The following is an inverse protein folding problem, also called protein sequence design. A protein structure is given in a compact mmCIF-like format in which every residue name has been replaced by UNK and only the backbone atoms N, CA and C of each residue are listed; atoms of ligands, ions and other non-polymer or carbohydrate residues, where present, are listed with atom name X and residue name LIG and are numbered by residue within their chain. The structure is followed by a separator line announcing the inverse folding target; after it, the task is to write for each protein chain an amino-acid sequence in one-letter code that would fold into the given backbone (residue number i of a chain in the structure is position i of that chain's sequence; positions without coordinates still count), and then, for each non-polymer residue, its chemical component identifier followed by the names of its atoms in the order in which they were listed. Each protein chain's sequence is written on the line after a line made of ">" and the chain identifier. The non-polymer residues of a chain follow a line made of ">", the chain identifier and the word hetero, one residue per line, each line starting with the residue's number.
data_IF_516259396227
#
_entry.id   IF_516259396227
#
_cell.length_a   1.000
_cell.length_b   1.000
_cell.length_c   1.000
_cell.angle_alpha   90.00
_cell.angle_beta   90.00
_cell.angle_gamma   90.00
#
_symmetry.space_group_name_H-M   'P 1'
#
loop_
_entity.id
_entity.type
_entity.pdbx_description
1 polymer ?
#
# COMPACT_ATOMS: atom_id res chain seq x y z
N UNK A 1 1.72 48.40 -11.04
CA UNK A 1 2.63 47.70 -11.93
C UNK A 1 2.51 46.69 -11.38
N UNK A 2 2.59 45.68 -11.41
CA UNK A 2 3.20 44.53 -12.05
C UNK A 2 3.96 43.59 -11.32
N UNK A 3 3.71 42.55 -10.52
CA UNK A 3 4.45 40.97 -10.92
C UNK A 3 5.44 40.67 -10.38
N UNK A 4 5.81 39.54 -9.62
CA UNK A 4 5.07 38.55 -9.78
C UNK A 4 5.45 37.48 -8.76
N UNK A 5 4.55 36.33 -8.43
CA UNK A 5 4.78 34.70 -7.55
C UNK A 5 5.89 34.33 -8.23
N UNK A 6 6.62 33.71 -7.15
CA UNK A 6 7.41 32.07 -7.19
C UNK A 6 8.61 32.24 -6.45
N UNK A 7 8.26 31.61 -5.51
CA UNK A 7 9.77 30.75 -4.82
C UNK A 7 9.28 29.52 -4.01
N UNK A 8 8.67 28.80 -5.27
CA UNK A 8 8.89 27.41 -4.92
C UNK A 8 10.27 26.64 -5.50
N UNK A 9 11.42 26.48 -4.64
CA UNK A 9 12.76 26.15 -4.87
C UNK A 9 12.21 24.34 -5.03
N UNK A 10 12.44 23.66 -6.49
CA UNK A 10 12.11 22.19 -6.74
C UNK A 10 13.40 21.66 -6.23
N UNK A 11 12.81 20.47 -5.45
CA UNK A 11 13.66 19.43 -4.48
C UNK A 11 13.84 18.38 -5.76
N UNK A 12 15.30 18.52 -6.37
CA UNK A 12 15.74 17.38 -7.81
C UNK A 12 15.74 15.96 -7.14
N UNK A 13 14.79 15.51 -8.49
CA UNK A 13 14.70 14.02 -8.19
C UNK A 13 16.12 13.32 -8.13
N UNK A 14 16.11 12.45 -7.10
CA UNK A 14 17.30 11.37 -6.73
C UNK A 14 16.53 10.11 -7.52
N UNK A 15 16.86 10.06 -8.55
CA UNK A 15 17.01 8.68 -9.24
C UNK A 15 17.67 7.48 -8.64
N UNK A 16 16.72 6.45 -8.10
CA UNK A 16 17.26 5.20 -7.87
C UNK A 16 16.24 4.25 -7.69
N UNK A 17 15.14 3.75 -8.74
CA UNK A 17 14.10 2.72 -8.87
C UNK A 17 14.72 1.77 -9.20
N UNK A 18 15.05 0.63 -8.06
CA UNK A 18 15.05 -0.49 -8.02
C UNK A 18 13.93 -1.12 -7.78
N UNK A 19 12.41 -0.90 -8.03
CA UNK A 19 11.10 -1.61 -7.21
C UNK A 19 10.55 -2.13 -8.71
N UNK A 20 11.19 -2.13 -9.76
CA UNK A 20 10.81 -2.55 -10.87
C UNK A 20 10.39 -4.10 -11.84
N UNK A 21 11.02 -5.41 -10.81
CA UNK A 21 11.21 -6.44 -11.18
C UNK A 21 10.27 -7.52 -10.86
N UNK A 22 9.36 -7.38 -9.42
CA UNK A 22 8.01 -7.90 -8.93
C UNK A 22 6.79 -7.82 -10.06
N UNK A 23 6.96 -6.52 -10.13
CA UNK A 23 5.34 -6.13 -10.53
C UNK A 23 5.68 -5.80 -12.19
N UNK A 24 6.55 -6.33 -13.17
CA UNK A 24 6.87 -6.38 -14.42
C UNK A 24 6.61 -7.97 -14.83
N UNK A 25 6.85 -8.80 -13.65
CA UNK A 25 6.82 -9.89 -14.14
C UNK A 25 5.22 -10.59 -13.64
N UNK A 26 4.64 -9.93 -12.93
CA UNK A 26 3.14 -10.60 -12.46
C UNK A 26 2.62 -9.98 -14.13
N UNK A 27 2.72 -8.78 -14.85
CA UNK A 27 1.85 -8.34 -15.35
C UNK A 27 2.11 -8.54 -16.95
N UNK A 28 3.06 -9.95 -16.96
CA UNK A 28 3.21 -10.63 -18.12
C UNK A 28 2.44 -11.95 -18.32
N UNK A 29 2.27 -12.35 -17.30
CA UNK A 29 1.02 -13.75 -17.02
C UNK A 29 -0.32 -13.06 -17.06
N UNK A 30 -0.60 -12.07 -17.18
CA UNK A 30 -2.29 -12.07 -17.70
C UNK A 30 -3.10 -11.86 -18.77
N UNK A 31 -1.99 -12.00 -19.77
CA UNK A 31 -2.29 -11.47 -21.15
C UNK A 31 -3.30 -12.51 -21.73
N UNK A 32 -4.60 -12.60 -21.10
CA UNK A 32 -5.69 -13.47 -21.89
C UNK A 32 -7.01 -12.83 -21.64
N UNK A 33 -7.48 -12.27 -22.10
CA UNK A 33 -8.53 -11.56 -22.69
C UNK A 33 -9.60 -12.37 -22.35
N UNK A 34 -10.35 -13.16 -21.60
CA UNK A 34 -11.80 -13.80 -21.96
C UNK A 34 -12.10 -13.80 -20.31
N UNK A 35 -13.74 -13.14 -20.55
CA UNK A 35 -14.52 -13.20 -19.39
C UNK A 35 -14.28 -14.14 -18.39
N UNK A 36 -13.95 -13.64 -17.40
CA UNK A 36 -14.22 -13.86 -15.85
C UNK A 36 -14.46 -12.91 -15.22
N UNK A 37 -16.11 -13.26 -14.32
CA UNK A 37 -16.56 -12.38 -13.27
C UNK A 37 -15.53 -12.12 -12.40
N UNK A 38 -15.02 -10.90 -11.87
CA UNK A 38 -14.07 -10.35 -11.58
C UNK A 38 -14.18 -11.35 -9.74
N UNK A 39 -13.40 -11.84 -9.90
CA UNK A 39 -14.03 -12.59 -8.46
C UNK A 39 -12.77 -11.79 -7.42
N UNK A 40 -12.99 -11.62 -6.36
CA UNK A 40 -12.49 -10.97 -5.22
C UNK A 40 -10.62 -11.36 -5.25
N UNK A 41 -10.05 -11.23 -5.55
CA UNK A 41 -8.39 -11.09 -5.54
C UNK A 41 -8.39 -11.97 -3.78
N UNK A 42 -8.27 -13.16 -3.51
CA UNK A 42 -7.91 -14.20 -2.49
C UNK A 42 -6.94 -13.74 -1.67
N UNK A 43 -5.78 -12.99 -2.74
CA UNK A 43 -4.11 -13.06 -2.19
C UNK A 43 -3.97 -11.33 -1.58
N UNK A 44 -5.64 -10.51 -1.92
CA UNK A 44 -5.05 -9.08 -1.72
C UNK A 44 -4.73 -8.53 -0.08
N UNK A 45 -5.45 -9.78 0.57
CA UNK A 45 -5.02 -9.35 2.24
C UNK A 45 -3.67 -9.54 2.14
N UNK A 46 -3.14 -10.96 1.90
CA UNK A 46 -1.72 -11.47 2.30
C UNK A 46 -0.71 -10.13 1.55
N UNK A 47 -0.98 -9.77 0.35
CA UNK A 47 0.18 -9.32 -0.35
C UNK A 47 0.12 -8.31 0.48
N UNK A 48 -1.05 -6.91 0.84
CA UNK A 48 -1.15 -6.13 1.84
C UNK A 48 -0.18 -6.10 2.52
N UNK A 49 0.10 -7.10 3.52
CA UNK A 49 0.50 -7.26 4.83
C UNK A 49 1.65 -7.48 4.36
N UNK A 50 2.16 -8.35 3.49
CA UNK A 50 3.52 -8.36 3.28
C UNK A 50 4.09 -7.52 2.72
N UNK A 51 3.30 -6.12 1.93
CA UNK A 51 4.29 -5.02 1.51
C UNK A 51 4.28 -4.00 2.08
N UNK A 52 3.35 -3.84 3.31
CA UNK A 52 3.28 -3.28 4.34
C UNK A 52 4.27 -3.55 5.39
N UNK A 53 4.79 -4.43 5.76
CA UNK A 53 5.59 -4.87 6.53
C UNK A 53 7.41 -5.24 6.32
N UNK A 54 7.19 -5.13 4.83
CA UNK A 54 8.44 -5.00 4.14
C UNK A 54 9.12 -3.60 4.68
N UNK A 55 7.85 -2.66 4.15
CA UNK A 55 8.08 -1.26 4.16
C UNK A 55 8.87 -0.70 5.65
N UNK A 56 8.02 -1.27 6.59
CA UNK A 56 8.26 -0.78 7.92
C UNK A 56 9.50 -1.00 8.08
N UNK A 57 10.55 -2.62 7.88
CA UNK A 57 11.28 -3.45 8.01
C UNK A 57 12.25 -2.21 7.30
N UNK A 58 11.75 -1.87 5.96
CA UNK A 58 12.94 -1.53 5.37
C UNK A 58 13.54 0.14 6.00
N UNK A 59 12.47 0.58 5.93
CA UNK A 59 12.18 2.25 7.00
C UNK A 59 13.20 1.86 8.04
N UNK A 60 12.96 1.09 9.25
CA UNK A 60 13.39 0.89 10.44
C UNK A 60 15.07 0.37 10.52
N UNK A 61 15.22 -0.26 9.33
CA UNK A 61 17.12 -0.73 8.74
C UNK A 61 17.52 0.79 8.44
N UNK A 62 17.11 1.43 7.29
CA UNK A 62 17.62 2.77 6.87
C UNK A 62 17.83 3.96 7.90
N UNK A 63 16.42 4.04 8.77
CA UNK A 63 17.12 4.95 10.06
C UNK A 63 18.36 4.82 10.88
N UNK A 64 18.59 3.34 11.01
CA UNK A 64 19.82 3.27 11.66
C UNK A 64 21.16 3.15 11.19
N UNK A 65 21.12 3.58 9.77
CA UNK A 65 22.02 3.60 9.02
C UNK A 65 21.86 5.30 7.93
N UNK A 66 21.09 5.95 8.77
CA UNK A 66 21.45 7.37 8.27
C UNK A 66 21.71 7.97 8.72
N UNK A 67 23.06 8.96 8.39
CA UNK A 67 24.21 9.76 8.75
C UNK A 67 23.48 10.84 9.27
N UNK A 68 22.09 11.80 8.75
CA UNK A 68 21.19 12.80 9.08
C UNK A 68 20.36 12.29 10.08
N UNK A 69 20.34 12.61 11.76
CA UNK A 69 19.65 12.33 12.60
C UNK A 69 18.01 12.91 12.40
N UNK A 70 17.96 13.48 12.01
CA UNK A 70 16.50 14.22 11.77
C UNK A 70 16.24 13.08 10.40
N UNK A 71 16.50 12.92 9.64
CA UNK A 71 15.87 11.86 8.13
C UNK A 71 16.01 10.85 8.79
N UNK A 72 16.90 10.27 9.72
CA UNK A 72 16.46 8.84 10.20
C UNK A 72 15.63 8.66 11.13
N UNK A 73 15.34 9.79 11.79
CA UNK A 73 13.95 9.91 12.97
C UNK A 73 12.94 10.73 12.11
N UNK A 74 12.52 10.75 10.90
CA UNK A 74 11.52 10.47 10.09
C UNK A 74 11.23 9.17 9.32
N UNK A 75 12.38 8.46 8.78
CA UNK A 75 11.58 7.57 8.78
C UNK A 75 11.61 6.58 9.77
N UNK A 76 11.82 6.57 11.01
CA UNK A 76 11.73 6.05 12.29
C UNK A 76 10.00 5.83 12.38
N UNK A 77 9.81 7.75 12.71
CA UNK A 77 8.35 7.77 12.49
C UNK A 77 7.68 7.45 11.89
N UNK A 78 7.95 7.26 10.62
CA UNK A 78 7.11 6.42 9.32
C UNK A 78 6.78 5.12 9.41
N UNK A 79 7.79 4.79 9.80
CA UNK A 79 7.92 3.44 10.34
C UNK A 79 6.61 2.83 11.28
N UNK A 80 6.94 3.58 12.75
CA UNK A 80 5.98 3.56 13.79
C UNK A 80 4.54 4.20 13.74
N UNK A 81 4.37 5.09 12.80
CA UNK A 81 2.79 5.23 12.14
C UNK A 81 2.53 4.08 11.01
N UNK A 82 2.96 3.45 10.40
CA UNK A 82 2.65 2.38 10.20
C UNK A 82 2.40 1.18 10.31
N UNK A 83 3.46 1.11 10.98
CA UNK A 83 3.36 -0.20 12.06
C UNK A 83 2.05 0.01 13.01
N UNK A 84 1.50 0.95 13.87
CA UNK A 84 0.44 1.54 14.45
C UNK A 84 -0.76 0.83 13.67
N UNK A 85 -1.12 1.60 12.42
CA UNK A 85 -2.09 1.66 11.52
C UNK A 85 -2.27 -0.45 11.33
N UNK A 86 -0.76 -0.67 11.07
CA UNK A 86 -1.05 -2.23 10.57
C UNK A 86 -1.80 -2.86 12.10
N UNK A 87 -1.08 -2.84 13.27
CA UNK A 87 -1.90 -2.68 14.37
C UNK A 87 -3.62 -2.57 14.31
N UNK A 88 -3.92 -1.69 14.29
CA UNK A 88 -5.42 -1.17 13.82
C UNK A 88 -5.90 -2.24 13.31
N UNK A 89 -5.56 -2.35 11.91
CA UNK A 89 -5.87 -3.48 11.06
C UNK A 89 -6.12 -5.24 11.25
N UNK A 90 -5.04 -5.75 12.30
CA UNK A 90 -5.34 -6.65 12.54
C UNK A 90 -6.51 -6.70 13.90
N UNK A 91 -6.66 -5.30 14.49
CA UNK A 91 -7.49 -5.46 15.58
C UNK A 91 -9.13 -5.63 15.20
N UNK A 92 -9.11 -4.80 14.26
CA UNK A 92 -10.44 -5.02 13.45
C UNK A 92 -10.58 -5.85 12.22
N UNK A 93 -9.74 -7.10 12.54
CA UNK A 93 -10.03 -7.82 11.31
C UNK A 93 -11.32 -8.72 11.12
N UNK A 94 -11.43 -9.33 12.78
CA UNK A 94 -13.18 -9.55 12.14
C UNK A 94 -13.73 -9.10 11.41
N UNK A 95 -14.35 -7.83 11.36
CA UNK A 95 -15.02 -6.48 10.67
C UNK A 95 -14.80 -6.37 9.47
N UNK A 96 -13.98 -6.36 9.25
CA UNK A 96 -13.13 -6.34 8.04
C UNK A 96 -13.86 -7.81 7.04
N UNK A 97 -13.41 -8.67 8.02
CA UNK A 97 -13.41 -9.91 7.69
C UNK A 97 -15.27 -9.79 7.25
N UNK A 98 -16.09 -9.80 8.44
CA UNK A 98 -17.33 -9.60 7.84
C UNK A 98 -18.27 -8.34 6.35
N UNK A 99 -17.52 -7.64 6.45
CA UNK A 99 -17.70 -6.39 5.98
C UNK A 99 -17.39 -7.09 4.18
N UNK A 100 -16.16 -8.16 3.82
CA UNK A 100 -15.77 -8.75 2.88
C UNK A 100 -16.53 -9.67 2.36
N UNK A 101 -17.45 -10.42 3.15
CA UNK A 101 -18.34 -11.42 3.06
C UNK A 101 -19.50 -10.97 2.78
N UNK A 102 -20.34 -9.96 3.65
CA UNK A 102 -21.27 -8.98 2.76
C UNK A 102 -20.89 -8.55 1.67
N UNK A 103 -20.05 -8.11 1.18
CA UNK A 103 -20.07 -7.40 -0.52
C UNK A 103 -19.93 -8.38 -0.91
N UNK A 104 -18.93 -9.93 -0.53
CA UNK A 104 -19.03 -10.72 -1.72
C UNK A 104 -20.77 -11.77 -1.96
N UNK A 105 -21.75 -11.36 -1.07
CA UNK A 105 -22.53 -12.11 -1.24
C UNK A 105 -23.60 -10.94 -2.07
N UNK A 106 -23.49 -9.32 -1.72
CA UNK A 106 -23.72 -8.63 -2.72
C UNK A 106 -23.88 -8.89 -4.08
N UNK A 107 -22.46 -9.14 -4.53
CA UNK A 107 -21.93 -9.37 -5.41
C UNK A 107 -22.40 -10.53 -6.42
N UNK A 108 -22.62 -11.39 -5.93
CA UNK A 108 -23.09 -12.92 -6.35
C UNK A 108 -25.00 -12.77 -6.30
N UNK A 109 -25.43 -11.20 -6.07
CA UNK A 109 -26.71 -11.30 -6.33
C UNK A 109 -27.95 -12.10 -5.60
N UNK A 110 -27.42 -11.87 -4.21
CA UNK A 110 -28.12 -12.16 -2.99
C UNK A 110 -29.78 -11.41 -3.13
N UNK A 111 -30.72 -12.41 -3.78
CA UNK A 111 -32.28 -11.28 -3.57
C UNK A 111 -32.55 -11.22 -2.20
N UNK A 112 -32.39 -10.16 -1.63
CA UNK A 112 -32.98 -9.63 -0.15
C UNK A 112 -34.70 -9.88 -0.71
N UNK A 113 -34.60 -10.94 -0.25
CA UNK A 113 -36.36 -10.97 -0.06
C UNK A 113 -36.55 -10.47 1.22
N UNK A 114 -37.42 -9.51 1.70
CA UNK A 114 -38.46 -9.03 2.60
C UNK A 114 -39.38 -9.48 2.92
#
# INVERSE_FOLDING_TARGET
>A
MAGEINGLRLIPEAAGESSGNCAAEMARRGSSTENARHGFNRYLYENLLCHVESQIESWNRRAVREPNPEAGHALWLKAEGLGYALRLLYAFEPEFRELVECAKRAATGGVIQR
#
